data_IF_255957243353
#
_entry.id   IF_255957243353
#
_cell.length_a   1.000
_cell.length_b   1.000
_cell.length_c   1.000
_cell.angle_alpha   90.00
_cell.angle_beta   90.00
_cell.angle_gamma   90.00
#
_symmetry.space_group_name_H-M   'P 1'
#
loop_
_entity.id
_entity.type
_entity.pdbx_description
1 polymer ?
#
# COMPACT_ATOMS: atom_id res chain seq x y z
N UNK A 1 -26.56 26.80 -20.72
CA UNK A 1 -27.11 26.30 -19.11
C UNK A 1 -26.86 26.48 -17.78
N UNK A 2 -27.19 26.61 -16.82
CA UNK A 2 -27.32 27.49 -15.72
C UNK A 2 -25.54 26.81 -15.07
N UNK A 3 -24.61 28.03 -14.66
CA UNK A 3 -23.37 27.07 -14.01
C UNK A 3 -23.58 26.73 -12.60
N UNK A 4 -22.91 25.49 -12.97
CA UNK A 4 -23.28 24.73 -11.38
C UNK A 4 -22.13 25.33 -10.42
N UNK A 5 -23.00 25.20 -8.77
CA UNK A 5 -22.36 25.56 -7.67
C UNK A 5 -21.31 24.53 -7.43
N UNK A 6 -20.42 24.41 -7.88
CA UNK A 6 -19.30 23.33 -7.46
C UNK A 6 -18.91 23.13 -6.25
N UNK A 7 -19.18 24.46 -5.40
CA UNK A 7 -19.02 24.25 -3.70
C UNK A 7 -20.24 23.50 -3.20
N UNK A 8 -21.57 23.27 -3.61
CA UNK A 8 -22.74 23.08 -3.38
C UNK A 8 -22.57 21.24 -4.21
N UNK A 9 -21.77 21.30 -4.92
CA UNK A 9 -21.94 19.96 -5.43
C UNK A 9 -20.79 18.95 -4.85
N UNK A 10 -19.47 19.97 -4.55
CA UNK A 10 -18.62 19.13 -3.46
C UNK A 10 -18.99 18.16 -2.34
N UNK A 11 -19.81 19.57 -1.63
CA UNK A 11 -20.62 18.97 -0.20
C UNK A 11 -21.85 17.84 -0.71
N UNK A 12 -22.42 17.99 -1.62
CA UNK A 12 -23.42 16.55 -1.70
C UNK A 12 -22.48 15.34 -2.45
N UNK A 13 -21.64 15.41 -2.76
CA UNK A 13 -20.60 14.14 -2.75
C UNK A 13 -20.26 13.72 -1.74
N UNK A 14 -19.62 14.46 -0.75
CA UNK A 14 -19.01 14.16 0.27
C UNK A 14 -20.49 13.52 1.45
N UNK A 15 -21.32 14.04 1.07
CA UNK A 15 -22.61 13.64 2.19
C UNK A 15 -22.79 12.30 1.35
N UNK A 16 -22.74 12.00 0.02
CA UNK A 16 -23.06 10.74 -0.72
C UNK A 16 -22.02 9.40 -0.30
N UNK A 17 -20.73 10.18 0.19
CA UNK A 17 -19.80 9.35 0.21
C UNK A 17 -19.89 9.21 1.61
N UNK A 18 -19.88 9.49 2.84
CA UNK A 18 -20.48 9.48 3.95
C UNK A 18 -21.66 8.43 4.23
N UNK A 19 -22.35 7.92 3.30
CA UNK A 19 -23.28 7.33 3.81
C UNK A 19 -22.59 5.86 2.71
N UNK A 20 -21.79 5.85 1.96
CA UNK A 20 -20.81 4.92 1.23
C UNK A 20 -19.67 4.95 0.40
N UNK A 21 -18.81 5.21 1.73
CA UNK A 21 -17.25 5.56 1.55
C UNK A 21 -16.59 5.04 0.26
N UNK A 22 -17.36 3.59 -0.28
CA UNK A 22 -16.54 2.79 -1.16
C UNK A 22 -17.40 2.92 -2.65
N UNK A 23 -18.18 4.13 -2.31
CA UNK A 23 -19.10 4.47 -3.86
C UNK A 23 -18.25 5.24 -5.13
N UNK A 24 -18.16 3.88 -6.17
CA UNK A 24 -17.39 4.61 -7.33
C UNK A 24 -17.47 5.73 -8.27
N UNK A 25 -19.01 5.51 -8.38
CA UNK A 25 -19.31 7.13 -8.96
C UNK A 25 -19.24 8.12 -7.84
N UNK A 26 -19.82 8.26 -6.91
CA UNK A 26 -19.42 9.03 -5.99
C UNK A 26 -17.73 9.89 -6.01
N UNK A 27 -16.72 8.44 -6.22
CA UNK A 27 -15.41 9.04 -5.91
C UNK A 27 -14.93 9.88 -7.42
N UNK A 28 -15.32 8.97 -8.11
CA UNK A 28 -15.20 9.50 -9.84
C UNK A 28 -15.79 11.18 -10.02
N UNK A 29 -16.96 11.23 -9.74
CA UNK A 29 -17.77 12.33 -10.05
C UNK A 29 -17.01 13.32 -8.31
N UNK A 30 -16.80 13.24 -7.87
CA UNK A 30 -15.81 14.29 -6.47
C UNK A 30 -14.77 14.63 -7.18
N UNK A 31 -14.17 13.99 -8.18
CA UNK A 31 -12.58 14.22 -8.73
C UNK A 31 -13.21 15.14 -9.73
N UNK A 32 -14.08 14.66 -11.03
CA UNK A 32 -14.62 15.87 -11.90
C UNK A 32 -15.26 17.02 -10.49
N UNK A 33 -15.64 16.55 -9.54
CA UNK A 33 -15.90 18.26 -9.05
C UNK A 33 -14.78 19.37 -8.75
N UNK A 34 -13.78 18.33 -8.26
CA UNK A 34 -12.61 19.32 -7.45
C UNK A 34 -11.41 19.33 -8.64
N UNK A 35 -11.52 19.06 -9.82
CA UNK A 35 -11.23 19.76 -11.09
C UNK A 35 -11.44 21.16 -11.50
N UNK A 36 -12.94 20.88 -11.13
CA UNK A 36 -13.87 22.68 -11.22
C UNK A 36 -13.25 23.74 -10.28
N UNK A 37 -12.54 23.12 -9.05
CA UNK A 37 -12.35 24.38 -7.95
C UNK A 37 -10.96 24.53 -8.24
N UNK A 38 -10.42 25.71 -7.83
CA UNK A 38 -8.70 26.43 -7.69
C UNK A 38 -8.57 25.91 -6.51
N UNK A 39 -7.09 25.77 -6.77
CA UNK A 39 -6.35 25.43 -5.28
C UNK A 39 -6.63 24.24 -4.38
N UNK A 40 -7.47 22.82 -4.87
CA UNK A 40 -8.27 21.75 -4.16
C UNK A 40 -7.21 20.88 -3.90
N UNK A 41 -6.07 20.96 -4.25
CA UNK A 41 -4.90 19.24 -4.54
C UNK A 41 -4.81 19.45 -2.62
N UNK A 42 -4.27 20.22 -1.95
CA UNK A 42 -3.93 20.00 -0.24
C UNK A 42 -5.33 19.36 0.31
N UNK A 43 -6.82 20.04 0.02
CA UNK A 43 -7.54 20.01 1.14
C UNK A 43 -8.32 18.36 0.37
N UNK A 44 -7.91 18.05 -0.97
CA UNK A 44 -8.48 16.80 -1.25
C UNK A 44 -7.75 15.98 -0.84
N UNK A 45 -6.36 15.86 -0.73
CA UNK A 45 -5.30 15.10 0.11
C UNK A 45 -5.87 15.15 1.40
N UNK A 46 -5.89 15.87 2.20
CA UNK A 46 -6.41 16.17 3.91
C UNK A 46 -7.56 15.03 3.38
N UNK A 47 -8.72 15.20 2.93
CA UNK A 47 -10.17 14.58 2.96
C UNK A 47 -9.40 13.10 2.77
N UNK A 48 -8.67 12.62 1.92
CA UNK A 48 -8.33 11.58 1.63
C UNK A 48 -7.48 10.69 2.89
N UNK A 49 -6.62 11.22 3.41
CA UNK A 49 -6.50 11.19 5.16
C UNK A 49 -7.84 10.68 5.72
N UNK A 50 -8.85 11.51 5.73
CA UNK A 50 -9.76 11.27 7.31
C UNK A 50 -10.53 10.06 6.37
N UNK A 51 -10.72 10.00 5.32
CA UNK A 51 -11.28 8.68 4.15
C UNK A 51 -10.70 7.36 4.85
N UNK A 52 -9.10 7.31 4.59
CA UNK A 52 -8.56 6.24 5.35
C UNK A 52 -8.73 5.81 6.55
N UNK A 53 -7.76 7.58 7.62
CA UNK A 53 -8.24 6.79 9.24
C UNK A 53 -10.07 6.63 9.05
N UNK A 54 -11.06 6.91 8.86
CA UNK A 54 -12.26 6.01 8.99
C UNK A 54 -12.31 4.94 8.57
N UNK A 55 -11.72 4.34 7.55
CA UNK A 55 -12.20 3.24 7.40
C UNK A 55 -10.16 2.38 6.54
N UNK A 56 -10.13 2.04 6.57
CA UNK A 56 -8.34 1.73 6.16
C UNK A 56 -8.25 0.82 4.67
N UNK A 57 -9.88 -0.06 4.42
CA UNK A 57 -9.91 -1.04 3.92
C UNK A 57 -10.86 0.08 2.65
N UNK A 58 -10.77 1.04 2.61
CA UNK A 58 -11.27 2.05 1.55
C UNK A 58 -10.26 2.69 0.37
N UNK A 59 -10.39 1.25 -0.49
CA UNK A 59 -9.32 1.38 -1.84
C UNK A 59 -9.56 2.71 -2.45
N UNK A 60 -10.77 3.07 -2.45
CA UNK A 60 -10.74 4.79 -3.53
C UNK A 60 -10.14 5.51 -2.66
N UNK A 61 -9.87 6.09 -1.20
CA UNK A 61 -9.78 6.66 -0.88
C UNK A 61 -7.85 7.02 -1.03
N UNK A 62 -7.11 5.50 -0.97
CA UNK A 62 -6.08 5.27 -1.16
C UNK A 62 -5.45 5.58 -2.61
N UNK A 63 -6.38 4.94 -3.63
CA UNK A 63 -6.30 5.49 -5.21
C UNK A 63 -6.73 6.75 -5.50
N UNK A 64 -7.28 7.87 -4.77
CA UNK A 64 -7.59 8.97 -4.65
C UNK A 64 -5.97 9.52 -4.24
N UNK A 65 -5.78 8.93 -3.03
CA UNK A 65 -4.67 9.67 -2.83
C UNK A 65 -3.56 9.43 -3.84
N UNK A 66 -2.98 8.61 -4.41
CA UNK A 66 -1.83 8.27 -5.13
C UNK A 66 -2.09 9.07 -6.00
N UNK A 67 -2.94 9.48 -6.84
CA UNK A 67 -3.39 10.30 -8.00
C UNK A 67 -2.86 12.07 -7.21
N UNK A 68 -3.00 12.49 -5.95
CA UNK A 68 -2.63 13.25 -5.70
C UNK A 68 -1.03 13.82 -5.23
N UNK A 69 -0.52 12.85 -4.54
CA UNK A 69 0.52 12.48 -3.27
C UNK A 69 1.66 13.45 -4.28
N UNK A 70 1.82 13.03 -5.61
CA UNK A 70 2.74 13.44 -6.80
C UNK A 70 2.65 15.12 -7.07
N UNK A 71 1.56 15.90 -7.01
CA UNK A 71 0.80 17.13 -7.08
C UNK A 71 1.22 17.89 -5.92
N UNK A 72 1.24 17.03 -4.84
CA UNK A 72 1.43 17.33 -3.14
C UNK A 72 2.80 17.70 -2.94
N UNK A 73 3.15 17.27 -3.25
CA UNK A 73 5.02 16.64 -3.34
C UNK A 73 5.44 17.80 -3.87
N UNK A 74 5.36 17.89 -5.07
CA UNK A 74 5.80 19.04 -5.96
C UNK A 74 5.45 20.37 -5.73
N UNK A 75 4.60 20.93 -4.76
CA UNK A 75 4.23 21.81 -4.44
C UNK A 75 4.65 22.49 -2.92
N UNK A 76 5.58 21.54 -2.31
CA UNK A 76 5.45 21.35 -0.80
C UNK A 76 7.30 21.49 -0.55
N UNK A 77 7.98 22.83 0.19
CA UNK A 77 9.02 22.93 0.88
C UNK A 77 9.18 21.35 2.02
N UNK A 78 8.16 20.64 2.35
CA UNK A 78 8.25 19.45 3.26
C UNK A 78 8.06 18.13 2.90
N UNK A 79 8.67 18.00 1.40
CA UNK A 79 8.21 16.61 0.97
C UNK A 79 9.01 15.30 2.00
N UNK A 80 9.88 15.73 2.69
CA UNK A 80 10.65 14.95 3.09
C UNK A 80 9.88 14.27 4.56
N UNK A 81 9.02 15.52 5.02
CA UNK A 81 8.32 14.99 6.44
C UNK A 81 6.86 14.39 5.65
N UNK A 82 6.01 14.52 4.58
CA UNK A 82 5.08 14.26 4.25
C UNK A 82 5.77 12.83 3.89
N UNK A 83 6.55 12.56 3.02
CA UNK A 83 6.88 11.25 2.95
C UNK A 83 7.05 10.30 4.28
N UNK A 84 7.44 10.81 5.51
CA UNK A 84 7.02 10.13 7.01
C UNK A 84 5.91 9.78 7.05
N UNK A 85 5.13 10.63 7.07
CA UNK A 85 3.35 10.68 7.53
C UNK A 85 2.98 9.54 6.88
N UNK A 86 3.29 9.66 5.35
CA UNK A 86 2.95 8.72 4.27
C UNK A 86 3.31 6.86 5.07
N UNK A 87 4.62 6.71 5.45
CA UNK A 87 5.19 5.48 6.13
C UNK A 87 4.48 5.34 7.24
N UNK A 88 3.97 6.11 8.27
CA UNK A 88 3.54 5.96 9.52
C UNK A 88 1.91 5.77 9.31
N UNK A 89 1.31 6.23 7.99
CA UNK A 89 -0.15 5.91 7.63
C UNK A 89 -0.46 4.51 7.01
N UNK A 90 0.62 4.09 6.48
CA UNK A 90 0.72 2.79 6.37
C UNK A 90 0.72 1.63 6.43
N UNK A 91 1.72 2.01 8.08
CA UNK A 91 2.04 1.20 9.08
C UNK A 91 0.80 1.10 9.85
N UNK A 92 0.37 2.21 10.10
CA UNK A 92 -0.82 2.16 11.08
C UNK A 92 -1.84 1.17 10.45
N UNK A 93 -2.28 1.47 9.34
CA UNK A 93 -3.03 0.47 8.42
C UNK A 93 -2.91 -0.96 8.37
N UNK A 94 -1.36 -1.48 8.17
CA UNK A 94 -0.89 -3.04 8.18
C UNK A 94 -1.10 -3.60 9.12
N UNK A 95 -1.04 -2.57 10.44
CA UNK A 95 -0.93 -3.16 11.84
C UNK A 95 -2.08 -2.86 12.46
N UNK A 96 -3.69 -2.39 11.74
CA UNK A 96 -4.62 -2.52 12.12
C UNK A 96 -5.71 -3.77 11.66
N UNK A 97 -5.73 -3.59 10.52
CA UNK A 97 -6.17 -5.00 9.58
C UNK A 97 -4.65 -5.85 8.45
N UNK A 98 -3.88 -6.24 8.56
CA UNK A 98 -2.77 -6.97 7.78
C UNK A 98 -3.49 -7.71 6.53
N UNK A 99 -4.53 -7.88 6.95
CA UNK A 99 -5.46 -8.96 5.58
C UNK A 99 -5.90 -8.12 4.31
N UNK A 100 -6.01 -7.01 5.24
CA UNK A 100 -6.37 -5.96 4.09
C UNK A 100 -5.31 -5.71 2.89
N UNK A 101 -5.71 -5.61 1.41
CA UNK A 101 -4.89 -5.84 0.49
C UNK A 101 -4.18 -3.79 0.16
N UNK A 102 -5.06 -3.08 0.54
CA UNK A 102 -5.36 -1.53 -0.25
C UNK A 102 -4.14 -1.01 0.75
N UNK A 103 -3.73 -0.72 1.58
CA UNK A 103 -2.50 -0.29 2.52
C UNK A 103 -1.23 -1.20 1.54
N UNK A 104 -0.78 -2.01 1.43
CA UNK A 104 -0.08 -2.80 0.93
C UNK A 104 -0.08 -2.61 -0.69
N UNK A 105 -0.64 -2.42 -1.53
CA UNK A 105 -0.90 -1.50 -2.67
C UNK A 105 -0.37 -0.37 -2.71
N UNK A 106 -0.65 0.67 -1.89
CA UNK A 106 0.01 1.79 -1.74
C UNK A 106 1.26 1.74 -1.39
N UNK A 107 1.73 1.36 -0.91
CA UNK A 107 2.88 0.83 -0.36
C UNK A 107 3.84 0.38 -1.46
N UNK A 108 3.92 -0.62 -2.64
CA UNK A 108 4.22 -0.69 -3.65
C UNK A 108 4.27 0.23 -4.78
N UNK A 109 2.95 1.27 -4.60
CA UNK A 109 3.10 2.18 -5.52
C UNK A 109 4.19 3.23 -4.80
N UNK A 110 4.37 3.55 -3.36
CA UNK A 110 5.19 4.74 -3.31
C UNK A 110 6.58 4.07 -3.39
N UNK A 111 6.92 2.52 -3.38
CA UNK A 111 8.39 2.25 -3.60
C UNK A 111 8.45 2.44 -5.37
N UNK A 112 7.46 2.27 -5.97
CA UNK A 112 7.66 2.57 -7.34
C UNK A 112 7.77 3.76 -8.08
N UNK A 113 7.91 5.00 -7.42
CA UNK A 113 8.06 5.99 -7.53
C UNK A 113 9.02 6.68 -6.94
N UNK A 114 9.64 5.69 -5.64
CA UNK A 114 11.42 6.41 -5.49
C UNK A 114 12.06 6.99 -6.50
N UNK A 115 12.84 7.64 -6.52
CA UNK A 115 14.02 8.29 -7.60
C UNK A 115 15.03 7.22 -7.94
N UNK A 116 15.87 6.45 -7.23
CA UNK A 116 16.61 5.52 -7.33
C UNK A 116 16.32 3.87 -6.28
N UNK A 117 17.25 3.36 -7.02
CA UNK A 117 16.89 1.43 -6.30
C UNK A 117 17.70 1.86 -5.37
N UNK A 118 18.25 2.48 -4.43
CA UNK A 118 18.74 2.92 -3.57
C UNK A 118 17.66 3.22 -2.22
N UNK A 119 16.70 4.07 -2.92
CA UNK A 119 15.82 4.45 -1.98
C UNK A 119 14.31 3.47 -2.18
N UNK A 120 14.22 2.69 -2.71
CA UNK A 120 13.62 1.52 -3.05
C UNK A 120 13.69 0.50 -2.41
N UNK A 121 15.55 0.19 -2.17
CA UNK A 121 15.95 -0.80 -1.28
C UNK A 121 15.48 -0.60 0.39
N UNK A 122 15.81 0.52 0.76
CA UNK A 122 15.61 1.08 1.84
C UNK A 122 13.99 0.75 2.54
N UNK A 123 13.15 0.98 1.74
CA UNK A 123 11.48 1.09 1.82
C UNK A 123 11.24 -0.48 1.76
N UNK A 124 11.85 -0.92 0.92
CA UNK A 124 11.58 -2.77 0.92
C UNK A 124 12.29 -3.35 2.30
N UNK A 125 13.24 -2.87 2.78
CA UNK A 125 14.03 -3.27 4.24
C UNK A 125 12.96 -2.72 5.71
N UNK A 126 12.67 -1.57 5.24
CA UNK A 126 11.71 -1.03 5.99
C UNK A 126 10.32 -1.80 6.17
N UNK A 127 9.59 -2.36 4.87
CA UNK A 127 8.69 -3.03 5.25
C UNK A 127 9.14 -4.28 5.48
N UNK A 128 10.34 -5.52 5.02
CA UNK A 128 10.40 -6.42 5.85
C UNK A 128 10.27 -6.65 7.48
N UNK A 129 11.30 -5.27 7.81
CA UNK A 129 11.28 -4.96 8.80
C UNK A 129 9.93 -5.01 10.22
N UNK A 130 8.71 -4.41 9.29
CA UNK A 130 8.00 -4.03 9.65
C UNK A 130 6.46 -5.52 9.81
N UNK A 131 7.35 -6.42 8.68
CA UNK A 131 6.55 -7.49 8.64
C UNK A 131 6.82 -8.30 10.00
N UNK A 132 7.97 -8.28 10.12
CA UNK A 132 8.61 -9.13 10.74
C UNK A 132 8.49 -9.20 12.57
N UNK A 133 8.50 -7.94 12.33
CA UNK A 133 7.85 -7.20 13.97
C UNK A 133 6.59 -7.48 14.14
N UNK A 134 5.25 -6.98 13.12
CA UNK A 134 4.21 -7.95 13.19
C UNK A 134 3.77 -9.31 13.27
N UNK A 135 4.50 -9.89 12.71
CA UNK A 135 4.79 -11.69 12.74
C UNK A 135 4.90 -12.10 14.11
N UNK A 136 6.04 -11.51 14.63
CA UNK A 136 6.42 -11.56 16.02
C UNK A 136 5.13 -11.78 17.22
N UNK A 137 4.32 -10.45 16.90
CA UNK A 137 3.50 -10.00 17.69
C UNK A 137 2.08 -10.80 17.59
N UNK A 138 1.86 -11.88 16.35
CA UNK A 138 1.12 -12.45 16.36
C UNK A 138 0.74 -13.97 17.04
N UNK A 139 0.29 -14.33 18.41
CA UNK A 139 0.05 -15.45 19.37
C UNK A 139 -0.55 -16.42 18.81
N UNK A 140 -1.40 -16.24 17.90
CA UNK A 140 -1.96 -17.53 17.16
C UNK A 140 -1.44 -17.83 16.22
N UNK A 141 -1.97 -19.68 15.69
CA UNK A 141 -1.67 -20.28 14.83
C UNK A 141 -2.23 -19.77 13.25
N UNK A 142 -3.42 -19.03 13.64
CA UNK A 142 -3.77 -18.32 12.31
C UNK A 142 -3.12 -16.86 12.36
N UNK A 143 -2.28 -17.26 11.52
CA UNK A 143 -0.90 -16.18 11.27
C UNK A 143 -2.00 -15.65 10.34
N UNK A 144 -1.97 -14.27 9.95
CA UNK A 144 -2.16 -13.48 8.91
C UNK A 144 -1.50 -13.55 7.50
N UNK A 145 -1.99 -14.72 6.45
CA UNK A 145 -1.58 -15.04 5.00
C UNK A 145 -0.75 -13.88 4.68
N UNK A 146 -1.66 -12.41 4.73
CA UNK A 146 -0.77 -11.37 3.81
C UNK A 146 0.28 -11.10 4.40
N UNK A 147 0.70 -10.59 5.70
CA UNK A 147 2.20 -9.85 5.84
C UNK A 147 2.93 -11.59 5.32
N UNK A 148 2.51 -12.41 5.04
CA UNK A 148 3.81 -13.76 4.72
C UNK A 148 4.09 -13.19 3.40
N UNK A 149 2.37 -13.47 2.48
CA UNK A 149 3.10 -13.05 1.54
C UNK A 149 3.99 -11.72 0.93
N UNK A 150 3.49 -10.77 1.46
CA UNK A 150 4.23 -9.36 1.45
C UNK A 150 5.67 -9.50 1.68
N UNK A 151 6.31 -10.03 3.06
CA UNK A 151 7.64 -10.87 3.21
C UNK A 151 8.07 -11.47 2.00
N UNK A 152 7.85 -12.47 1.26
CA UNK A 152 8.13 -13.12 0.17
C UNK A 152 8.40 -12.03 -1.21
N UNK A 153 7.35 -11.49 -1.23
CA UNK A 153 7.12 -10.48 -2.46
C UNK A 153 8.14 -9.44 -2.36
N UNK A 154 8.44 -8.81 -0.86
CA UNK A 154 9.44 -7.48 -0.77
C UNK A 154 11.19 -8.46 -0.62
N UNK A 155 11.35 -9.33 -0.29
CA UNK A 155 12.46 -10.24 -0.27
C UNK A 155 13.19 -10.80 -1.71
N UNK A 156 11.80 -10.99 -2.28
CA UNK A 156 12.57 -11.06 -4.23
C UNK A 156 12.62 -9.87 -4.72
N UNK A 157 11.74 -9.01 -4.65
CA UNK A 157 12.38 -7.48 -4.66
C UNK A 157 13.86 -6.98 -4.53
N UNK A 158 14.22 -7.09 -3.30
CA UNK A 158 15.08 -6.73 -2.92
C UNK A 158 16.09 -7.38 -3.55
N UNK A 159 16.17 -8.78 -3.95
CA UNK A 159 16.89 -9.84 -4.79
C UNK A 159 17.26 -9.04 -5.79
N UNK A 160 16.22 -8.41 -6.60
CA UNK A 160 16.78 -7.48 -7.79
C UNK A 160 17.40 -6.04 -7.61
N UNK A 161 17.35 -5.39 -6.48
CA UNK A 161 18.17 -4.22 -6.40
C UNK A 161 19.68 -4.53 -5.58
N UNK A 162 19.64 -5.39 -4.90
CA UNK A 162 20.51 -5.77 -4.15
C UNK A 162 20.71 -7.31 -3.23
N UNK A 163 21.62 -7.84 -3.12
CA UNK A 163 21.92 -9.15 -2.69
C UNK A 163 21.06 -9.10 -1.30
N UNK A 164 20.32 -10.15 -1.50
CA UNK A 164 19.77 -10.48 -0.10
C UNK A 164 20.58 -11.78 0.59
N UNK A 165 20.28 -11.76 1.98
CA UNK A 165 21.56 -12.60 2.80
C UNK A 165 21.40 -14.01 2.66
N UNK A 166 21.85 -15.24 3.32
CA UNK A 166 21.68 -16.74 2.68
C UNK A 166 20.60 -16.92 4.34
N UNK A 167 20.41 -16.59 5.00
CA UNK A 167 19.25 -16.53 6.20
C UNK A 167 17.69 -15.92 5.25
N UNK A 168 18.01 -14.86 4.72
CA UNK A 168 17.01 -14.08 4.03
C UNK A 168 16.37 -15.08 2.94
N UNK A 169 17.47 -15.76 2.03
CA UNK A 169 16.55 -16.76 1.09
C UNK A 169 15.82 -18.22 2.06
N UNK A 170 16.69 -18.32 3.20
CA UNK A 170 16.02 -19.77 3.69
C UNK A 170 15.15 -19.18 4.19
N UNK A 171 14.51 -17.71 5.16
CA UNK A 171 12.99 -17.42 5.14
C UNK A 171 12.64 -17.53 4.36
N UNK A 172 12.82 -16.74 2.87
CA UNK A 172 11.83 -16.72 2.06
C UNK A 172 11.02 -17.79 1.62
N UNK A 173 12.15 -18.60 1.02
CA UNK A 173 11.51 -20.24 0.91
C UNK A 173 10.94 -21.04 2.21
N UNK A 174 11.17 -20.67 3.19
CA UNK A 174 10.81 -21.67 4.63
C UNK A 174 8.70 -21.02 4.47
N UNK A 175 9.25 -19.81 4.31
CA UNK A 175 7.41 -18.63 4.35
C UNK A 175 6.69 -18.98 3.31
N UNK A 176 7.19 -19.44 2.45
CA UNK A 176 6.71 -19.69 0.58
C UNK A 176 6.16 -21.24 0.90
N UNK A 177 6.84 -22.02 1.50
CA UNK A 177 6.29 -23.81 2.00
C UNK A 177 5.18 -23.46 3.14
N UNK A 178 5.26 -22.52 3.98
CA UNK A 178 4.41 -22.66 4.89
C UNK A 178 3.00 -21.73 4.22
N UNK A 179 2.95 -20.58 3.27
CA UNK A 179 2.05 -20.00 2.59
C UNK A 179 1.18 -21.28 1.55
N UNK A 180 1.95 -22.44 1.01
CA UNK A 180 1.44 -23.57 0.32
C UNK A 180 0.56 -24.48 1.30
N UNK A 181 0.50 -24.38 2.40
CA UNK A 181 -0.47 -24.88 3.77
C UNK A 181 -1.42 -24.57 4.17
N UNK A 182 -0.99 -22.67 3.86
CA UNK A 182 -2.48 -21.92 4.54
C UNK A 182 -3.01 -21.34 3.65
N UNK A 183 -2.61 -21.14 2.03
CA UNK A 183 -3.29 -20.34 1.14
C UNK A 183 -3.61 -21.27 -0.43
N UNK A 184 -4.31 -22.32 -0.12
CA UNK A 184 -4.77 -23.59 -1.18
C UNK A 184 -4.83 -23.36 -2.19
N UNK A 185 -5.34 -22.18 -2.61
CA UNK A 185 -5.57 -21.70 -3.82
C UNK A 185 -4.98 -20.74 -4.37
N UNK A 186 -3.28 -20.84 -3.96
CA UNK A 186 -2.05 -19.98 -4.50
C UNK A 186 -1.04 -21.20 -4.65
N UNK A 187 -1.24 -22.19 -4.75
CA UNK A 187 0.05 -23.47 -4.60
C UNK A 187 1.03 -23.69 -5.79
N UNK A 188 0.13 -22.91 -6.80
CA UNK A 188 0.92 -22.89 -7.98
C UNK A 188 1.70 -21.95 -7.70
N UNK A 189 1.35 -20.06 -7.57
CA UNK A 189 2.18 -19.35 -7.79
C UNK A 189 3.05 -19.77 -6.47
N UNK A 190 3.28 -20.19 -5.55
CA UNK A 190 4.23 -20.45 -4.40
C UNK A 190 5.12 -21.04 -4.82
N UNK A 191 4.24 -22.59 -5.77
CA UNK A 191 5.30 -23.03 -6.23
C UNK A 191 6.40 -22.90 -7.50
N UNK A 192 5.72 -21.96 -8.20
CA UNK A 192 6.71 -21.42 -8.96
C UNK A 192 7.97 -20.61 -8.94
N UNK A 193 7.48 -19.11 -7.34
CA UNK A 193 8.55 -18.48 -7.19
C UNK A 193 9.38 -19.77 -6.67
N UNK A 194 9.15 -20.52 -5.62
CA UNK A 194 9.84 -21.28 -4.98
C UNK A 194 10.95 -21.66 -5.81
N UNK A 195 10.59 -22.56 -7.79
CA UNK A 195 11.39 -22.94 -8.13
C UNK A 195 12.15 -22.20 -9.16
N UNK A 196 11.79 -20.64 -9.16
CA UNK A 196 12.62 -19.65 -9.73
C UNK A 196 13.30 -19.04 -8.65
N UNK A 197 13.51 -18.81 -7.56
CA UNK A 197 13.91 -18.31 -6.47
C UNK A 197 15.32 -19.34 -5.88
N UNK A 198 14.81 -20.74 -6.12
CA UNK A 198 16.08 -21.80 -5.41
C UNK A 198 17.18 -21.64 -7.04
N UNK A 199 16.45 -21.58 -8.15
CA UNK A 199 17.47 -21.81 -9.83
C UNK A 199 18.63 -20.10 -9.22
N UNK A 200 17.37 -19.22 -8.81
CA UNK A 200 18.24 -17.95 -8.81
C UNK A 200 19.60 -18.21 -7.97
N UNK A 201 19.68 -18.30 -6.67
CA UNK A 201 20.04 -18.59 -5.59
C UNK A 201 20.93 -20.08 -5.58
N UNK A 202 21.18 -20.59 -6.28
CA UNK A 202 21.53 -22.24 -6.58
C UNK A 202 21.27 -22.89 -4.93
N UNK A 203 20.23 -23.11 -4.88
CA UNK A 203 19.71 -23.88 -3.70
C UNK A 203 18.72 -24.78 -4.36
N UNK A 204 19.04 -26.02 -3.62
CA UNK A 204 18.38 -27.50 -4.00
C UNK A 204 17.57 -27.66 -3.40
#
# INVERSE_FOLDING_TARGET
MPQADWRRELALVAKLLSLDARNFHGWDYRRFVVSKLEDMDVAEFAYTTEQINKDCANHSAWHNRSKLLPGVLAKSDQAAEMMRTERDLILNAVYTDPDDQNAWLYHEWLVSIQPSDEDRCRMLRDKVAAIRELLELEEDEASSKRPLIELVDALAAIDGLEKVTDDEKKECLETLHKLKSIDTYHVGRYSDMIHMLSQRWGMQ
#
